data_IF_993646057539
#
_entry.id   IF_993646057539
#
_cell.length_a   1.000
_cell.length_b   1.000
_cell.length_c   1.000
_cell.angle_alpha   90.00
_cell.angle_beta   90.00
_cell.angle_gamma   90.00
#
_symmetry.space_group_name_H-M   'P 1'
#
loop_
_entity.id
_entity.type
_entity.pdbx_description
1 polymer ?
#
# COMPACT_ATOMS: atom_id res chain seq x y z
N UNK A 1 33.10 4.72 45.86
CA UNK A 1 32.26 3.76 45.48
C UNK A 1 30.90 4.50 45.16
N UNK A 2 30.71 5.05 44.06
CA UNK A 2 29.55 6.00 43.22
C UNK A 2 29.48 6.26 42.36
N UNK A 3 29.94 5.61 41.11
CA UNK A 3 30.17 5.67 39.92
C UNK A 3 28.93 4.88 39.12
N UNK A 4 29.14 3.56 39.69
CA UNK A 4 27.84 2.55 39.00
C UNK A 4 26.54 3.45 39.11
N UNK A 5 25.97 4.15 40.18
CA UNK A 5 24.73 4.53 40.12
C UNK A 5 24.05 5.22 38.80
N UNK A 6 25.15 5.72 38.28
CA UNK A 6 24.55 6.88 36.98
C UNK A 6 24.77 6.35 35.96
N UNK A 7 24.97 4.66 36.13
CA UNK A 7 24.86 4.00 34.36
C UNK A 7 23.96 2.87 34.57
N UNK A 8 23.37 2.66 35.86
CA UNK A 8 22.08 2.07 35.84
C UNK A 8 20.65 3.00 36.07
N UNK A 9 20.79 4.35 35.52
CA UNK A 9 19.81 5.51 35.82
C UNK A 9 19.79 5.53 34.11
N UNK A 10 20.73 5.50 33.15
CA UNK A 10 20.89 5.50 32.04
C UNK A 10 20.29 4.47 31.27
N UNK A 11 20.12 3.42 31.54
CA UNK A 11 19.42 2.24 31.03
C UNK A 11 18.28 1.90 30.47
N UNK A 12 16.90 2.89 31.46
CA UNK A 12 15.60 2.79 30.98
C UNK A 12 15.29 4.21 30.26
N UNK A 13 15.91 4.86 29.73
CA UNK A 13 15.18 6.24 29.62
C UNK A 13 15.44 5.88 27.47
N UNK A 14 15.69 4.77 27.36
CA UNK A 14 15.18 4.88 25.80
C UNK A 14 15.02 3.57 24.92
N UNK A 15 13.63 2.71 25.53
CA UNK A 15 13.21 1.77 24.89
C UNK A 15 12.24 2.82 23.84
N UNK A 16 12.58 2.60 22.45
CA UNK A 16 12.41 2.69 21.39
C UNK A 16 10.96 2.59 21.22
N UNK A 17 10.55 4.02 21.19
CA UNK A 17 9.16 4.22 20.49
C UNK A 17 9.68 4.73 19.30
N UNK A 18 9.69 3.44 18.28
CA UNK A 18 9.47 3.32 17.23
C UNK A 18 8.13 4.04 16.74
N UNK A 19 8.22 5.09 16.89
CA UNK A 19 6.82 5.83 15.61
C UNK A 19 6.93 5.18 14.19
N UNK A 20 6.19 4.40 13.99
CA UNK A 20 6.20 3.77 12.75
C UNK A 20 5.75 5.00 11.79
N UNK A 21 6.10 6.03 11.23
CA UNK A 21 6.09 7.15 10.48
C UNK A 21 5.37 6.60 9.51
N UNK A 22 4.13 6.03 9.39
CA UNK A 22 3.10 6.24 8.00
C UNK A 22 3.95 7.03 7.07
N UNK A 23 4.68 6.90 6.08
CA UNK A 23 4.94 7.47 5.28
C UNK A 23 3.79 7.81 4.26
N UNK A 24 2.88 8.17 4.28
CA UNK A 24 1.75 8.88 3.64
C UNK A 24 2.91 9.31 2.03
N UNK A 25 3.36 8.81 1.27
CA UNK A 25 3.41 8.73 0.25
C UNK A 25 2.36 9.63 -0.67
N UNK A 26 2.28 11.26 0.01
CA UNK A 26 1.50 11.83 -1.17
C UNK A 26 1.89 11.61 -2.71
N UNK A 27 1.71 10.98 -3.25
CA UNK A 27 1.90 10.05 -4.47
C UNK A 27 1.01 11.43 -5.40
N UNK A 28 2.22 12.44 -5.86
CA UNK A 28 2.05 13.38 -7.07
C UNK A 28 1.16 12.72 -8.04
N UNK A 29 -0.28 12.53 -7.95
CA UNK A 29 -1.07 12.06 -8.98
C UNK A 29 -0.68 12.39 -10.77
N UNK A 30 0.65 11.63 -11.20
CA UNK A 30 0.81 11.73 -12.41
C UNK A 30 -0.66 11.19 -13.21
N UNK A 31 -1.45 12.20 -14.22
CA UNK A 31 -2.39 11.37 -14.59
C UNK A 31 -1.84 10.47 -15.73
N UNK A 32 -2.56 8.94 -15.95
CA UNK A 32 -2.30 8.28 -16.42
C UNK A 32 -2.82 9.05 -18.69
N UNK A 33 -1.25 8.53 -19.11
CA UNK A 33 -2.19 8.87 -20.61
C UNK A 33 -1.88 8.03 -21.37
N UNK A 34 -2.48 7.62 -22.47
CA UNK A 34 -2.65 6.39 -23.74
C UNK A 34 -1.04 6.50 -24.03
N UNK A 35 -0.78 5.23 -24.32
CA UNK A 35 0.14 4.20 -24.54
C UNK A 35 1.29 3.81 -22.72
N UNK A 36 0.81 4.73 -21.53
CA UNK A 36 1.77 4.60 -20.53
C UNK A 36 1.27 2.73 -20.31
N UNK A 37 2.18 2.33 -19.64
CA UNK A 37 1.90 1.40 -19.17
C UNK A 37 0.86 0.84 -17.68
N UNK A 38 -0.09 0.41 -18.04
CA UNK A 38 -0.83 -0.18 -16.77
C UNK A 38 -0.61 -0.12 -15.66
N UNK A 39 -0.99 0.62 -14.36
CA UNK A 39 -0.66 0.53 -12.94
C UNK A 39 -0.60 -1.34 -12.49
N UNK A 40 0.04 -1.33 -12.06
CA UNK A 40 0.25 -2.85 -10.93
C UNK A 40 -0.85 -3.00 -10.13
N UNK A 41 -1.91 -3.54 -10.50
CA UNK A 41 -3.05 -3.84 -9.68
C UNK A 41 -3.52 -5.02 -9.43
N UNK A 42 -4.03 -5.49 -8.39
CA UNK A 42 -4.35 -6.46 -7.33
C UNK A 42 -5.46 -6.40 -6.67
N UNK A 43 -6.81 -7.06 -7.09
CA UNK A 43 -7.94 -6.61 -6.12
C UNK A 43 -8.54 -8.28 -5.89
N UNK A 44 -9.32 -7.77 -4.97
CA UNK A 44 -9.86 -9.49 -4.40
C UNK A 44 -11.32 -9.18 -5.68
N UNK A 45 -11.82 -10.40 -6.36
CA UNK A 45 -13.04 -10.49 -7.03
C UNK A 45 -14.22 -11.08 -5.82
N UNK A 46 -15.50 -11.15 -6.20
CA UNK A 46 -17.13 -11.19 -5.45
C UNK A 46 -16.53 -12.30 -4.59
N UNK A 47 -15.46 -13.07 -5.13
CA UNK A 47 -15.36 -14.47 -3.57
C UNK A 47 -14.25 -14.65 -3.07
N UNK A 48 -13.52 -13.10 -2.89
CA UNK A 48 -12.61 -12.88 -2.11
C UNK A 48 -10.96 -13.47 -2.30
N UNK A 49 -10.69 -13.89 -4.04
CA UNK A 49 -10.25 -14.30 -4.27
C UNK A 49 -9.43 -13.06 -5.28
N UNK A 50 -7.67 -13.19 -4.94
CA UNK A 50 -6.86 -12.42 -5.51
C UNK A 50 -6.68 -12.31 -7.03
N UNK A 51 -7.16 -10.72 -7.78
CA UNK A 51 -6.81 -11.38 -9.16
C UNK A 51 -6.32 -9.75 -9.45
N UNK A 52 -5.08 -9.83 -10.37
CA UNK A 52 -3.97 -9.33 -10.84
C UNK A 52 -4.18 -8.94 -12.30
N UNK A 53 -4.24 -7.46 -12.74
CA UNK A 53 -4.13 -7.02 -14.10
C UNK A 53 -3.45 -7.91 -14.64
N UNK A 54 -1.91 -7.75 -14.25
CA UNK A 54 -0.84 -8.72 -15.02
C UNK A 54 -1.18 -10.00 -15.24
N UNK A 55 -2.07 -10.59 -14.70
CA UNK A 55 -2.81 -11.82 -14.76
C UNK A 55 -3.62 -12.24 -16.02
N UNK A 56 -4.58 -11.25 -15.89
CA UNK A 56 -5.42 -10.89 -17.07
C UNK A 56 -4.91 -10.52 -18.30
N UNK A 57 -4.00 -9.68 -18.83
CA UNK A 57 -3.65 -9.57 -19.60
C UNK A 57 -2.12 -9.97 -20.31
N UNK A 58 -1.89 -11.84 -19.49
CA UNK A 58 -1.20 -13.10 -19.83
C UNK A 58 -2.12 -14.08 -20.66
N UNK A 59 -3.83 -13.56 -20.28
CA UNK A 59 -4.51 -14.93 -20.73
C UNK A 59 -5.22 -14.28 -21.99
N UNK A 60 -5.35 -12.95 -22.31
CA UNK A 60 -6.19 -12.31 -22.80
C UNK A 60 -5.49 -11.09 -23.99
N UNK A 61 -6.17 -11.04 -25.14
CA UNK A 61 -5.25 -9.60 -25.86
C UNK A 61 -5.35 -8.59 -25.19
N UNK A 62 -6.44 -8.04 -24.90
CA UNK A 62 -7.31 -7.07 -24.12
C UNK A 62 -8.07 -6.95 -23.15
N UNK A 63 -7.83 -6.35 -22.22
CA UNK A 63 -8.63 -6.02 -20.90
C UNK A 63 -8.92 -4.81 -20.95
N UNK A 64 -10.31 -4.59 -20.19
CA UNK A 64 -11.01 -3.01 -20.36
C UNK A 64 -11.34 -3.17 -18.60
N UNK A 65 -11.04 -1.91 -18.12
CA UNK A 65 -10.87 -1.60 -16.53
C UNK A 65 -12.06 -0.64 -16.22
N UNK A 66 -12.93 -0.53 -15.72
CA UNK A 66 -13.92 0.07 -15.28
C UNK A 66 -14.20 0.77 -13.88
N UNK A 67 -13.85 1.63 -12.63
CA UNK A 67 -14.04 1.74 -11.65
C UNK A 67 -15.72 2.87 -11.78
N UNK A 68 -16.66 2.30 -10.90
CA UNK A 68 -17.69 2.66 -10.35
C UNK A 68 -17.64 2.91 -8.97
N UNK A 69 -18.70 3.76 -8.36
CA UNK A 69 -18.94 4.04 -7.26
C UNK A 69 -18.66 2.81 -6.12
N UNK A 70 -20.17 2.69 -6.64
CA UNK A 70 -20.77 1.67 -5.63
C UNK A 70 -21.71 0.14 -6.65
N UNK A 71 -21.52 -1.02 -6.44
CA UNK A 71 -21.69 -2.29 -7.32
C UNK A 71 -23.67 -2.24 -6.92
N UNK A 72 -24.56 -2.58 -8.08
CA UNK A 72 -25.55 -3.09 -7.48
C UNK A 72 -26.98 -1.31 -7.27
N UNK A 73 -26.23 -0.47 -8.22
CA UNK A 73 -26.73 1.21 -8.07
C UNK A 73 -27.44 1.33 -9.53
N UNK A 74 -28.29 1.61 -9.78
CA UNK A 74 -29.18 1.97 -11.09
C UNK A 74 -28.55 2.81 -12.07
N UNK A 75 -27.00 3.66 -11.05
CA UNK A 75 -26.21 4.50 -11.77
C UNK A 75 -27.00 6.07 -11.32
#
# INVERSE_FOLDING_TARGET
MQRIHWILLALVATLAASTVQSTEADSAIDPLHVGDAAPALTLNDQQGRAVSLKELRAKETWTVLAFYPRAGTPG
#
